data_IF_074059061013
#
_entry.id   IF_074059061013
#
_cell.length_a   1.000
_cell.length_b   1.000
_cell.length_c   1.000
_cell.angle_alpha   90.00
_cell.angle_beta   90.00
_cell.angle_gamma   90.00
#
_symmetry.space_group_name_H-M   'P 1'
#
loop_
_entity.id
_entity.type
_entity.pdbx_description
1 polymer ?
#
# COMPACT_ATOMS: atom_id res chain seq x y z
N UNK A 1 66.64 12.47 -60.92
CA UNK A 1 65.60 12.50 -61.29
C UNK A 1 64.30 13.79 -60.50
N UNK A 2 63.88 14.88 -62.38
CA UNK A 2 63.47 15.79 -62.00
C UNK A 2 62.02 15.88 -60.87
N UNK A 3 61.54 16.89 -59.87
CA UNK A 3 61.65 18.67 -60.42
C UNK A 3 60.98 19.38 -59.33
N UNK A 4 61.78 20.70 -59.02
CA UNK A 4 60.59 21.51 -58.67
C UNK A 4 59.46 21.77 -57.60
N UNK A 5 59.23 22.86 -57.47
CA UNK A 5 58.01 23.41 -56.37
C UNK A 5 58.16 23.38 -54.62
N UNK A 6 58.63 24.58 -53.59
CA UNK A 6 57.78 25.34 -53.48
C UNK A 6 56.87 25.30 -52.32
N UNK A 7 56.83 25.65 -50.62
CA UNK A 7 56.80 26.94 -50.58
C UNK A 7 57.29 26.64 -49.03
N UNK A 8 57.92 27.84 -48.93
CA UNK A 8 58.81 28.78 -47.48
C UNK A 8 58.16 28.30 -46.24
N UNK A 9 59.21 27.91 -45.32
CA UNK A 9 59.94 28.96 -44.17
C UNK A 9 58.98 29.29 -43.18
N UNK A 10 59.11 29.68 -41.72
CA UNK A 10 60.25 29.91 -41.13
C UNK A 10 59.69 29.61 -39.43
N UNK A 11 60.19 28.62 -39.21
CA UNK A 11 60.96 29.30 -37.30
C UNK A 11 60.81 30.24 -37.11
N UNK A 12 59.63 29.97 -35.45
CA UNK A 12 60.67 31.18 -34.18
C UNK A 12 59.82 29.94 -32.44
N UNK A 13 61.49 29.90 -32.52
CA UNK A 13 61.87 29.39 -31.04
C UNK A 13 61.24 30.43 -29.55
N UNK A 14 60.56 29.72 -28.47
CA UNK A 14 60.19 30.41 -27.20
C UNK A 14 60.28 29.48 -26.32
N UNK A 15 61.11 29.39 -25.60
CA UNK A 15 61.54 28.87 -24.49
C UNK A 15 60.60 29.58 -23.34
N UNK A 16 59.83 29.05 -22.25
CA UNK A 16 60.46 28.43 -20.59
C UNK A 16 59.56 27.65 -19.90
N UNK A 17 60.57 27.09 -19.48
CA UNK A 17 59.57 26.03 -18.20
C UNK A 17 58.46 26.62 -17.61
N UNK A 18 57.63 25.41 -16.89
CA UNK A 18 57.32 25.19 -15.85
C UNK A 18 56.12 23.93 -15.66
N UNK A 19 56.93 22.86 -16.09
CA UNK A 19 55.99 21.37 -15.54
C UNK A 19 56.22 20.93 -14.59
N UNK A 20 54.98 21.73 -13.66
CA UNK A 20 55.38 21.14 -12.38
C UNK A 20 53.87 19.47 -12.66
N UNK A 21 54.98 18.69 -12.30
CA UNK A 21 53.82 16.95 -12.18
C UNK A 21 52.51 17.30 -11.59
N UNK A 22 51.43 17.65 -12.17
CA UNK A 22 49.87 16.85 -11.53
C UNK A 22 50.54 15.58 -10.61
N UNK A 23 50.21 15.81 -9.21
CA UNK A 23 51.06 14.22 -8.82
C UNK A 23 49.71 13.47 -8.98
N UNK A 24 49.94 12.11 -9.49
CA UNK A 24 48.87 11.01 -9.49
C UNK A 24 48.02 11.02 -8.14
N UNK A 25 48.48 11.24 -6.90
CA UNK A 25 47.75 11.78 -6.34
C UNK A 25 46.61 12.22 -6.11
N UNK A 26 46.17 13.71 -7.18
CA UNK A 26 45.62 14.61 -7.27
C UNK A 26 44.64 13.87 -8.26
N UNK A 27 45.09 13.55 -9.42
CA UNK A 27 44.18 12.51 -10.23
C UNK A 27 43.23 11.75 -9.89
N UNK A 28 44.15 11.07 -8.21
CA UNK A 28 43.24 9.98 -7.72
C UNK A 28 42.30 10.62 -6.92
N UNK A 29 42.80 11.32 -6.08
CA UNK A 29 41.56 12.39 -4.93
C UNK A 29 40.72 12.92 -5.86
N UNK A 30 40.48 13.57 -7.36
CA UNK A 30 39.74 14.16 -8.16
C UNK A 30 38.76 12.93 -8.80
N UNK A 31 39.56 11.90 -8.95
CA UNK A 31 38.22 10.84 -9.62
C UNK A 31 37.72 10.70 -8.15
N UNK A 32 38.64 10.11 -7.16
CA UNK A 32 37.35 9.49 -5.91
C UNK A 32 36.28 10.44 -5.25
N UNK A 33 36.60 12.05 -5.42
CA UNK A 33 35.67 12.66 -5.17
C UNK A 33 34.71 13.09 -6.08
N UNK A 34 35.06 12.61 -7.64
CA UNK A 34 34.09 12.86 -8.20
C UNK A 34 32.97 11.17 -8.42
N UNK A 35 33.76 9.79 -7.66
CA UNK A 35 33.32 8.74 -8.07
C UNK A 35 32.70 7.86 -6.76
N UNK A 36 32.90 9.25 -5.90
CA UNK A 36 31.57 9.13 -4.64
C UNK A 36 30.91 10.31 -5.62
N UNK A 37 30.10 9.38 -6.35
CA UNK A 37 28.76 9.52 -7.06
C UNK A 37 28.12 10.15 -5.36
N UNK A 38 27.53 11.36 -4.78
CA UNK A 38 26.60 11.66 -4.17
C UNK A 38 25.75 10.11 -3.63
N UNK A 39 25.47 9.33 -3.25
CA UNK A 39 24.46 8.20 -2.86
C UNK A 39 23.61 8.94 -2.18
N UNK A 40 22.71 9.69 -2.82
CA UNK A 40 21.18 10.63 -2.14
C UNK A 40 20.68 9.88 -1.10
N UNK A 41 21.15 10.59 -0.12
CA UNK A 41 20.82 9.79 1.08
C UNK A 41 19.04 9.54 1.34
N UNK A 42 19.11 8.16 1.42
CA UNK A 42 17.67 7.47 1.46
C UNK A 42 17.08 7.91 2.82
N UNK A 43 15.95 8.23 2.56
CA UNK A 43 15.14 8.91 3.44
C UNK A 43 14.93 7.55 4.60
N UNK A 44 15.43 7.74 5.77
CA UNK A 44 15.18 6.60 6.30
C UNK A 44 13.40 6.60 7.17
N UNK A 45 12.92 7.52 7.30
CA UNK A 45 11.42 7.35 8.09
C UNK A 45 10.37 6.69 6.86
N UNK A 46 10.87 7.31 5.63
CA UNK A 46 9.90 6.29 4.23
C UNK A 46 10.20 5.02 4.18
N UNK A 47 11.05 4.44 4.42
CA UNK A 47 11.11 2.73 4.69
C UNK A 47 10.82 2.26 5.99
N UNK A 48 10.93 3.37 7.10
CA UNK A 48 10.21 2.92 8.62
C UNK A 48 9.12 2.94 8.63
N UNK A 49 8.05 4.11 7.74
CA UNK A 49 6.81 3.83 7.62
C UNK A 49 6.63 2.87 6.86
N UNK A 50 7.12 2.40 6.00
CA UNK A 50 6.28 0.83 4.73
C UNK A 50 7.07 0.27 5.72
N UNK A 51 8.05 -0.13 6.62
CA UNK A 51 7.95 -1.46 7.80
C UNK A 51 7.03 -1.73 8.35
N UNK A 52 6.80 -0.41 9.32
CA UNK A 52 5.38 -0.25 10.12
C UNK A 52 4.06 -0.45 9.38
N UNK A 53 3.71 -0.73 8.03
CA UNK A 53 2.59 -1.11 7.26
C UNK A 53 2.46 -2.46 7.02
N UNK A 54 3.71 -2.82 6.77
CA UNK A 54 4.24 -4.15 6.71
C UNK A 54 3.39 -5.06 7.84
N UNK A 55 4.74 -4.20 9.02
CA UNK A 55 4.51 -5.03 10.37
C UNK A 55 3.22 -5.01 10.65
N UNK A 56 2.23 -4.15 10.54
CA UNK A 56 0.95 -3.86 11.16
C UNK A 56 -0.02 -5.10 10.14
N UNK A 57 0.39 -5.57 8.96
CA UNK A 57 -0.16 -6.05 7.90
C UNK A 57 -0.18 -7.42 8.39
N UNK A 58 1.00 -7.91 8.98
CA UNK A 58 0.99 -9.07 8.97
C UNK A 58 0.03 -9.29 10.97
N UNK A 59 0.42 -8.09 11.77
CA UNK A 59 -0.31 -8.14 12.84
C UNK A 59 -1.99 -8.61 12.65
N UNK A 60 -2.17 -7.60 11.57
CA UNK A 60 -3.72 -7.68 11.18
C UNK A 60 -4.19 -9.12 10.77
N UNK A 61 -3.81 -10.11 10.09
CA UNK A 61 -3.79 -11.15 9.34
C UNK A 61 -3.61 -11.88 10.65
N UNK A 62 -2.35 -12.23 10.93
CA UNK A 62 -2.44 -13.24 12.06
C UNK A 62 -3.09 -13.20 13.45
N UNK A 63 -3.76 -11.80 13.97
CA UNK A 63 -4.04 -11.63 15.44
C UNK A 63 -6.00 -11.31 14.94
N UNK A 64 -6.16 -10.49 13.97
CA UNK A 64 -7.29 -9.92 13.87
C UNK A 64 -8.34 -10.76 13.94
N UNK A 65 -8.71 -12.35 14.09
CA UNK A 65 -9.47 -12.90 13.93
C UNK A 65 -9.82 -13.22 16.00
N UNK A 66 -8.83 -13.05 16.35
CA UNK A 66 -8.57 -13.47 18.19
C UNK A 66 -9.40 -11.80 18.79
N UNK A 67 -8.90 -11.16 17.97
CA UNK A 67 -8.88 -9.38 18.40
C UNK A 67 -9.85 -8.58 17.75
N UNK A 68 -11.21 -8.47 17.89
CA UNK A 68 -11.92 -7.61 16.67
C UNK A 68 -11.95 -6.48 17.03
N UNK A 69 -10.56 -5.62 17.29
CA UNK A 69 -10.38 -4.44 17.11
C UNK A 69 -8.48 -4.11 16.47
N UNK A 70 -8.69 -4.96 16.08
CA UNK A 70 -7.38 -5.67 15.48
C UNK A 70 -7.75 -5.71 13.97
N UNK A 71 -8.67 -6.67 14.12
CA UNK A 71 -9.56 -6.77 12.83
C UNK A 71 -9.87 -5.66 11.69
N UNK A 72 -10.58 -6.36 10.82
CA UNK A 72 -11.31 -5.67 10.17
C UNK A 72 -12.71 -4.84 10.94
N UNK A 73 -13.31 -3.44 10.60
CA UNK A 73 -14.39 -3.55 11.17
C UNK A 73 -15.97 -4.11 10.09
N UNK A 74 -16.87 -4.86 10.87
CA UNK A 74 -17.75 -5.22 9.92
C UNK A 74 -17.96 -4.57 8.56
N UNK A 75 -18.42 -3.22 9.02
CA UNK A 75 -18.92 -2.37 7.40
C UNK A 75 -19.02 -0.89 7.81
N UNK A 76 -19.58 -0.36 9.01
CA UNK A 76 -19.14 1.19 9.31
C UNK A 76 -18.55 1.11 10.60
N UNK A 77 -17.52 2.50 10.45
CA UNK A 77 -16.19 2.45 11.28
C UNK A 77 -14.99 1.93 10.85
N UNK A 78 -13.60 2.08 11.85
CA UNK A 78 -13.05 2.27 11.38
C UNK A 78 -12.01 1.52 12.51
N UNK A 79 -11.20 -0.10 12.34
CA UNK A 79 -10.43 -0.75 13.07
C UNK A 79 -9.01 -0.69 12.57
N UNK A 80 -8.18 -1.05 13.71
CA UNK A 80 -6.27 -1.30 13.27
C UNK A 80 -6.55 -1.84 11.36
N UNK A 81 -6.79 -2.67 11.08
CA UNK A 81 -6.15 -3.44 9.75
C UNK A 81 -6.66 -2.47 8.76
N UNK A 82 -8.16 -1.73 9.26
CA UNK A 82 -8.47 -0.49 8.28
C UNK A 82 -7.34 0.29 7.94
N UNK A 83 -6.39 0.40 8.15
CA UNK A 83 -5.56 1.84 8.30
C UNK A 83 -4.51 1.18 7.62
N UNK A 84 -4.25 -0.22 7.21
CA UNK A 84 -2.77 -1.21 6.35
C UNK A 84 -2.80 -0.26 5.32
N UNK A 85 -4.07 -0.47 4.26
CA UNK A 85 -4.22 -0.24 2.90
C UNK A 85 -3.80 1.34 2.57
N UNK A 86 -4.79 2.15 3.31
CA UNK A 86 -4.50 3.56 2.84
C UNK A 86 -2.60 3.82 3.57
N UNK A 87 -2.31 3.44 4.41
CA UNK A 87 -1.28 4.01 4.38
C UNK A 87 0.05 3.32 3.54
N UNK A 88 0.13 2.22 2.93
CA UNK A 88 0.51 1.40 1.90
C UNK A 88 0.37 2.57 0.86
N UNK A 89 -0.69 3.04 0.11
CA UNK A 89 -1.38 3.76 -0.73
C UNK A 89 -0.64 5.52 -0.44
N UNK A 90 -0.43 5.99 0.64
CA UNK A 90 0.44 6.75 0.90
C UNK A 90 1.41 6.78 0.74
N UNK A 91 2.50 5.98 1.16
CA UNK A 91 3.71 5.87 0.91
C UNK A 91 4.14 5.71 -0.51
N UNK A 92 3.29 4.74 -1.31
CA UNK A 92 3.33 4.92 -2.70
C UNK A 92 3.71 6.36 -3.32
N UNK A 93 2.49 6.97 -2.82
CA UNK A 93 2.69 8.50 -3.22
C UNK A 93 3.63 9.26 -2.91
N UNK A 94 4.06 9.14 -1.53
CA UNK A 94 5.25 9.86 -1.25
C UNK A 94 6.65 9.55 -2.39
N UNK A 95 7.00 8.19 -2.25
CA UNK A 95 8.17 7.73 -3.35
C UNK A 95 7.82 7.64 -4.97
N UNK A 96 6.91 8.31 -5.36
CA UNK A 96 6.12 8.69 -6.74
C UNK A 96 7.26 9.71 -7.03
N UNK A 97 7.69 11.38 -6.33
CA UNK A 97 8.11 11.99 -6.93
C UNK A 97 9.51 11.82 -6.56
N UNK A 98 10.38 11.59 -5.59
CA UNK A 98 11.23 10.90 -5.39
C UNK A 98 12.02 10.11 -6.54
N UNK A 99 11.16 9.27 -6.80
CA UNK A 99 11.54 8.19 -7.75
C UNK A 99 11.49 8.85 -9.47
N UNK A 100 10.91 9.47 -9.51
CA UNK A 100 10.73 10.04 -10.98
C UNK A 100 11.23 11.37 -10.92
N UNK A 101 11.92 12.22 -10.32
CA UNK A 101 13.10 13.04 -9.86
C UNK A 101 14.05 12.40 -10.55
N UNK A 102 14.54 10.97 -10.12
CA UNK A 102 15.87 10.41 -10.73
C UNK A 102 15.62 9.86 -12.17
N UNK A 103 14.58 10.32 -13.42
CA UNK A 103 14.29 10.00 -14.41
C UNK A 103 14.37 11.34 -15.31
N UNK A 104 15.69 11.43 -16.06
CA UNK A 104 15.49 12.54 -16.99
C UNK A 104 14.04 12.59 -18.47
N UNK A 105 14.41 11.11 -18.95
CA UNK A 105 13.90 10.49 -20.01
C UNK A 105 12.25 10.49 -19.43
N UNK A 106 11.29 11.30 -20.14
CA UNK A 106 9.78 10.43 -20.38
C UNK A 106 9.51 9.56 -20.35
N UNK A 107 9.99 9.12 -21.17
CA UNK A 107 9.94 7.37 -22.37
C UNK A 107 10.40 6.76 -21.37
N UNK A 108 11.75 6.78 -20.40
CA UNK A 108 12.19 5.47 -19.63
C UNK A 108 11.78 6.03 -18.13
N UNK A 109 10.73 6.65 -17.80
CA UNK A 109 9.56 6.83 -17.17
C UNK A 109 8.79 6.24 -17.24
N UNK A 110 8.09 6.27 -18.27
CA UNK A 110 6.66 5.50 -18.69
C UNK A 110 6.53 4.52 -19.18
N UNK A 111 8.32 3.55 -19.60
CA UNK A 111 8.52 2.51 -19.61
C UNK A 111 8.89 2.00 -18.13
N UNK A 112 9.34 2.32 -17.61
CA UNK A 112 9.63 1.95 -15.93
C UNK A 112 8.41 1.74 -14.90
N UNK A 113 7.08 2.56 -16.05
CA UNK A 113 6.23 2.66 -14.63
C UNK A 113 5.01 1.72 -15.26
N UNK A 114 5.24 1.16 -16.18
CA UNK A 114 4.18 -0.13 -17.26
C UNK A 114 4.96 -1.45 -16.56
N UNK A 115 5.95 -1.30 -16.62
CA UNK A 115 6.86 -2.57 -16.06
C UNK A 115 6.29 -2.92 -14.96
N UNK A 116 6.34 -1.70 -13.71
CA UNK A 116 6.48 -1.95 -12.61
C UNK A 116 5.06 -2.14 -12.04
N UNK A 117 3.60 -1.43 -13.19
CA UNK A 117 2.06 -2.26 -12.99
C UNK A 117 2.13 -3.30 -13.26
N UNK A 118 2.72 -3.81 -14.64
CA UNK A 118 2.38 -5.37 -15.34
C UNK A 118 2.61 -6.42 -13.85
N UNK A 119 3.85 -6.18 -13.86
CA UNK A 119 4.61 -6.97 -12.40
C UNK A 119 3.71 -7.37 -11.55
N UNK A 120 3.08 -6.05 -10.80
CA UNK A 120 2.15 -5.86 -9.85
C UNK A 120 0.63 -6.48 -9.85
N UNK A 121 0.13 -6.48 -11.06
CA UNK A 121 -1.08 -7.37 -11.78
C UNK A 121 -0.61 -8.26 -11.58
N UNK A 122 0.57 -9.43 -12.18
CA UNK A 122 1.13 -10.57 -12.46
C UNK A 122 0.89 -11.03 -10.98
N UNK A 123 1.75 -10.97 -10.04
CA UNK A 123 1.74 -10.63 -8.72
C UNK A 123 0.26 -10.97 -7.76
N UNK A 124 -0.50 -10.16 -8.06
CA UNK A 124 -2.07 -9.75 -7.52
C UNK A 124 -2.52 -11.10 -8.16
N UNK A 125 -2.35 -11.22 -8.81
CA UNK A 125 -3.26 -12.65 -9.54
C UNK A 125 -2.67 -13.67 -9.44
N UNK A 126 -1.63 -13.90 -9.56
CA UNK A 126 -0.92 -15.37 -9.01
C UNK A 126 -1.33 -15.44 -6.91
N UNK A 127 -1.49 -14.36 -6.67
CA UNK A 127 -1.86 -14.67 -5.02
C UNK A 127 -3.03 -14.59 -4.63
N UNK A 128 -3.95 -13.18 -5.08
CA UNK A 128 -4.99 -13.21 -4.40
C UNK A 128 -5.78 -13.80 -5.67
N UNK A 129 -5.78 -14.13 -6.70
CA UNK A 129 -6.62 -15.05 -7.64
C UNK A 129 -6.67 -16.36 -7.55
N UNK A 130 -6.13 -16.95 -6.08
CA UNK A 130 -6.10 -18.23 -5.45
C UNK A 130 -5.25 -19.36 -6.19
N UNK A 131 -4.46 -18.98 -6.72
CA UNK A 131 -3.89 -19.87 -6.59
C UNK A 131 -3.22 -20.99 -5.68
N UNK A 132 -2.67 -20.30 -4.39
CA UNK A 132 -2.40 -20.71 -3.30
C UNK A 132 -3.72 -20.74 -2.16
N UNK A 133 -4.43 -21.18 -1.87
CA UNK A 133 -5.45 -21.47 -1.24
C UNK A 133 -4.65 -21.44 0.73
N UNK A 134 -5.72 -21.08 1.31
CA UNK A 134 -5.09 -20.71 2.48
C UNK A 134 -3.98 -21.70 3.08
N UNK A 135 -3.35 -21.32 4.13
CA UNK A 135 -2.05 -22.45 4.92
C UNK A 135 -2.51 -23.38 5.54
N UNK A 136 -3.53 -23.76 6.02
CA UNK A 136 -4.19 -24.27 6.11
C UNK A 136 -4.82 -25.71 5.82
N UNK A 137 -5.54 -25.52 4.47
CA UNK A 137 -6.23 -26.56 3.53
C UNK A 137 -4.93 -26.89 2.11
N UNK A 138 -3.88 -26.80 1.99
CA UNK A 138 -2.51 -27.26 1.49
C UNK A 138 -2.75 -27.88 0.12
N UNK A 139 -3.73 -26.60 -0.52
CA UNK A 139 -4.34 -27.53 -1.80
C UNK A 139 -4.37 -26.03 -2.49
N UNK A 140 -3.56 -26.29 -4.46
CA UNK A 140 -2.80 -25.48 -4.62
C UNK A 140 -3.79 -25.34 -6.22
N UNK A 141 -3.81 -24.46 -7.15
CA UNK A 141 -4.90 -24.58 -8.64
C UNK A 141 -5.74 -23.27 -8.77
N UNK A 142 -5.92 -23.27 -9.46
CA UNK A 142 -6.86 -21.85 -9.54
C UNK A 142 -8.41 -22.09 -10.37
N UNK A 143 -9.75 -22.13 -9.88
CA UNK A 143 -10.73 -21.96 -10.62
C UNK A 143 -10.94 -20.60 -11.52
N UNK A 144 -10.53 -20.62 -13.18
CA UNK A 144 -10.76 -19.66 -13.94
C UNK A 144 -11.82 -19.12 -14.08
N UNK A 145 -13.00 -19.48 -13.14
CA UNK A 145 -14.19 -18.93 -13.24
C UNK A 145 -14.91 -18.54 -12.30
N UNK A 146 -14.18 -18.54 -10.90
CA UNK A 146 -14.38 -18.11 -9.80
C UNK A 146 -12.71 -17.53 -9.25
N UNK A 147 -11.91 -16.88 -10.14
CA UNK A 147 -10.70 -16.27 -9.97
C UNK A 147 -10.81 -14.43 -9.44
N UNK A 148 -10.73 -14.39 -8.80
CA UNK A 148 -10.72 -13.21 -7.71
C UNK A 148 -10.12 -12.22 -8.80
N UNK A 149 -10.44 -10.65 -9.77
CA UNK A 149 -9.55 -10.11 -10.10
C UNK A 149 -9.28 -9.16 -9.32
N UNK A 150 -10.21 -8.71 -8.79
CA UNK A 150 -9.67 -6.85 -7.62
C UNK A 150 -9.32 -7.64 -6.15
N UNK A 151 -7.79 -6.88 -6.31
CA UNK A 151 -7.35 -7.05 -4.81
C UNK A 151 -6.31 -6.34 -4.43
N UNK A 152 -5.67 -6.47 -3.51
CA UNK A 152 -4.74 -5.06 -2.98
C UNK A 152 -3.56 -4.49 -3.86
N UNK A 153 -2.74 -5.68 -4.50
CA UNK A 153 -2.00 -5.61 -5.34
C UNK A 153 -2.46 -4.73 -6.17
N UNK A 154 -3.39 -5.11 -7.27
CA UNK A 154 -3.76 -4.56 -8.38
C UNK A 154 -4.29 -3.23 -7.87
N UNK A 155 -5.16 -3.03 -6.77
CA UNK A 155 -5.32 -1.73 -6.54
C UNK A 155 -4.45 -0.64 -6.22
N UNK A 156 -3.32 -1.08 -5.61
CA UNK A 156 -2.36 -0.27 -5.72
C UNK A 156 -1.02 -0.52 -7.23
N UNK A 157 -1.47 -0.88 -7.82
CA UNK A 157 -0.94 -1.00 -9.62
C UNK A 157 -2.11 0.25 -9.97
N UNK A 158 -3.16 0.23 -9.56
CA UNK A 158 -3.50 1.49 -10.49
C UNK A 158 -3.48 2.64 -10.17
N UNK A 159 -3.55 2.83 -8.68
CA UNK A 159 -3.08 3.95 -8.03
C UNK A 159 -1.97 4.63 -8.37
N UNK A 160 -0.94 3.56 -8.53
CA UNK A 160 0.47 3.88 -8.94
C UNK A 160 0.16 4.12 -10.35
N UNK A 161 -0.03 3.33 -10.96
CA UNK A 161 -0.78 3.64 -12.36
C UNK A 161 -1.02 5.52 -12.52
N UNK A 162 -2.03 5.72 -12.53
CA UNK A 162 -2.63 6.63 -12.54
C UNK A 162 -1.71 8.32 -12.34
N UNK A 163 -1.17 8.00 -10.69
CA UNK A 163 -0.98 8.70 -10.14
C UNK A 163 0.77 9.17 -10.60
N UNK A 164 1.36 8.23 -11.52
CA UNK A 164 2.15 8.16 -11.25
C UNK A 164 2.61 8.64 -13.08
N UNK A 165 1.23 8.30 -14.02
CA UNK A 165 1.39 9.25 -14.99
C UNK A 165 0.89 10.78 -15.09
N UNK A 166 0.30 10.97 -14.02
CA UNK A 166 -0.39 12.44 -13.44
C UNK A 166 0.95 13.38 -13.43
N UNK A 167 1.82 12.89 -12.36
CA UNK A 167 3.16 13.50 -12.17
C UNK A 167 4.40 13.56 -13.07
N UNK A 168 4.15 12.92 -14.21
CA UNK A 168 5.01 13.15 -15.12
C UNK A 168 4.52 13.61 -16.47
N UNK A 169 3.13 13.50 -16.49
CA UNK A 169 2.40 14.82 -17.35
C UNK A 169 2.41 16.19 -16.99
N UNK A 170 2.56 16.55 -15.36
CA UNK A 170 2.57 17.73 -14.59
C UNK A 170 3.94 17.79 -14.26
N UNK A 171 5.08 16.90 -14.66
CA UNK A 171 6.30 17.37 -14.57
C UNK A 171 6.84 18.57 -15.31
N UNK A 172 6.54 19.87 -14.85
CA UNK A 172 7.31 21.28 -15.71
C UNK A 172 8.38 21.62 -15.28
N UNK A 173 9.51 21.91 -16.23
CA UNK A 173 11.25 21.93 -16.06
C UNK A 173 11.17 22.89 -14.48
N UNK A 174 12.04 22.58 -14.40
CA UNK A 174 11.99 23.72 -12.72
C UNK A 174 12.75 24.92 -13.11
N UNK A 175 11.68 25.71 -13.39
CA UNK A 175 12.48 27.15 -13.16
C UNK A 175 12.15 27.58 -10.93
N UNK A 176 13.35 27.59 -11.04
CA UNK A 176 13.89 27.84 -9.47
C UNK A 176 13.59 28.95 -9.37
N UNK A 177 11.74 28.30 -8.87
CA UNK A 177 11.12 29.48 -7.71
C UNK A 177 11.52 29.21 -6.06
N UNK A 178 12.12 30.15 -6.09
CA UNK A 178 12.64 29.99 -4.73
C UNK A 178 11.74 31.04 -3.62
N UNK A 179 10.48 30.92 -3.62
CA UNK A 179 9.62 31.19 -2.96
C UNK A 179 8.94 30.50 -1.87
N UNK A 180 9.20 31.10 -1.14
CA UNK A 180 8.81 30.61 0.40
C UNK A 180 7.53 30.45 1.47
N UNK A 181 6.61 31.06 0.31
CA UNK A 181 5.15 31.47 0.51
C UNK A 181 4.61 29.70 1.34
N UNK A 182 3.57 29.88 1.80
CA UNK A 182 2.66 28.44 2.77
C UNK A 182 2.08 27.80 1.91
N UNK A 183 1.77 28.88 0.68
CA UNK A 183 1.20 28.08 0.09
C UNK A 183 1.27 27.48 -1.51
N UNK A 184 2.77 27.65 -1.57
CA UNK A 184 3.71 27.64 -2.60
C UNK A 184 3.60 26.26 -3.43
N UNK A 185 3.55 25.01 -2.81
CA UNK A 185 3.13 24.16 -3.42
C UNK A 185 1.99 23.42 -3.99
N UNK A 186 0.46 24.29 -2.85
CA UNK A 186 -0.11 23.77 -3.93
C UNK A 186 -0.60 25.07 -5.12
N UNK A 187 0.20 26.14 -4.73
CA UNK A 187 0.00 26.75 -6.00
C UNK A 187 0.54 25.84 -7.38
N UNK A 188 1.90 25.27 -7.49
CA UNK A 188 2.93 24.70 -8.11
C UNK A 188 2.28 23.41 -8.50
N UNK A 189 1.31 22.53 -7.56
CA UNK A 189 1.26 21.38 -8.24
C UNK A 189 -0.79 21.21 -8.20
N UNK A 190 -1.48 22.44 -8.63
CA UNK A 190 -2.30 22.55 -8.34
C UNK A 190 -3.34 22.36 -9.55
N UNK A 191 -2.72 21.94 -10.27
CA UNK A 191 -3.36 20.68 -11.50
C UNK A 191 -3.59 19.09 -11.18
N UNK A 192 -2.69 18.74 -9.92
CA UNK A 192 -2.59 17.40 -9.33
C UNK A 192 -3.92 17.51 -8.38
N UNK A 193 -4.18 18.34 -8.05
CA UNK A 193 -5.52 18.82 -7.24
C UNK A 193 -6.81 19.20 -7.63
N UNK A 194 -6.87 19.18 -8.77
CA UNK A 194 -7.81 20.04 -9.85
C UNK A 194 -8.39 18.03 -10.73
N UNK A 195 -7.22 17.29 -10.68
CA UNK A 195 -7.70 15.87 -10.68
C UNK A 195 -8.11 14.92 -9.83
N UNK A 196 -7.68 15.28 -8.52
CA UNK A 196 -8.37 14.89 -7.49
C UNK A 196 -9.45 14.85 -7.24
N UNK A 197 -9.87 16.24 -7.44
CA UNK A 197 -11.16 17.05 -7.21
C UNK A 197 -12.33 15.77 -7.74
N UNK A 198 -12.32 16.18 -9.42
CA UNK A 198 -12.35 15.77 -10.92
C UNK A 198 -12.61 14.21 -10.07
N UNK A 199 -11.88 13.11 -9.51
CA UNK A 199 -12.24 12.22 -9.15
C UNK A 199 -12.93 11.78 -8.36
N UNK A 200 -13.02 12.51 -6.93
CA UNK A 200 -13.89 12.74 -6.07
C UNK A 200 -15.10 12.56 -6.74
N UNK A 201 -15.51 14.23 -7.56
CA UNK A 201 -16.66 14.15 -8.04
C UNK A 201 -17.22 12.93 -8.54
N UNK A 202 -16.73 12.38 -9.53
CA UNK A 202 -17.17 11.51 -10.37
C UNK A 202 -17.67 10.46 -9.24
N UNK A 203 -16.85 9.81 -8.58
CA UNK A 203 -16.83 8.98 -7.61
C UNK A 203 -18.05 9.30 -6.43
N UNK A 204 -18.40 10.53 -6.04
CA UNK A 204 -19.63 10.82 -5.45
C UNK A 204 -21.10 10.83 -6.07
N UNK A 205 -20.82 11.51 -7.67
CA UNK A 205 -21.65 11.18 -8.22
C UNK A 205 -22.18 9.84 -8.50
N UNK A 206 -21.24 8.83 -8.79
CA UNK A 206 -21.89 7.53 -9.26
C UNK A 206 -22.07 7.03 -7.61
N UNK A 207 -21.86 6.92 -6.30
CA UNK A 207 -21.63 6.23 -5.59
C UNK A 207 -23.06 6.72 -4.70
N UNK A 208 -23.61 8.70 -5.08
CA UNK A 208 -25.21 8.46 -5.02
C UNK A 208 -25.70 8.85 -5.86
N UNK A 209 -25.69 8.85 -7.31
CA UNK A 209 -26.49 8.80 -8.35
C UNK A 209 -27.01 7.69 -8.91
N UNK A 210 -26.12 6.65 -8.88
CA UNK A 210 -26.25 5.08 -9.37
C UNK A 210 -27.98 4.25 -8.91
N UNK A 211 -28.60 3.57 -9.22
CA UNK A 211 -30.12 3.20 -8.84
C UNK A 211 -29.28 1.69 -9.03
N UNK A 212 -29.49 0.93 -7.86
CA UNK A 212 -29.02 -0.63 -7.01
C UNK A 212 -30.39 -1.05 -7.50
N UNK A 213 -30.95 -1.95 -8.35
CA UNK A 213 -31.98 -2.80 -8.66
C UNK A 213 -31.69 -3.94 -7.66
N UNK A 214 -32.94 -4.52 -7.82
CA UNK A 214 -32.74 -5.87 -6.70
C UNK A 214 -31.90 -6.57 -7.51
N UNK A 215 -31.44 -7.93 -6.77
CA UNK A 215 -30.93 -8.95 -7.17
C UNK A 215 -30.55 -10.31 -6.89
N UNK A 216 -30.23 -11.13 -7.14
CA UNK A 216 -30.13 -12.48 -6.44
C UNK A 216 -28.76 -13.36 -7.12
N UNK A 217 -28.04 -14.36 -6.27
CA UNK A 217 -26.82 -14.92 -6.08
C UNK A 217 -27.22 -16.23 -5.55
N UNK A 218 -26.32 -16.76 -6.03
CA UNK A 218 -26.21 -18.59 -5.74
C UNK A 218 -25.02 -18.79 -4.90
N UNK A 219 -25.20 -19.30 -3.64
CA UNK A 219 -24.01 -19.86 -2.73
C UNK A 219 -23.07 -21.07 -3.08
N UNK A 220 -22.14 -20.31 -3.24
CA UNK A 220 -21.01 -21.57 -3.94
C UNK A 220 -19.92 -21.77 -3.17
N UNK A 221 -19.94 -21.71 -1.72
CA UNK A 221 -18.99 -22.43 -0.64
C UNK A 221 -19.51 -23.90 -0.62
N UNK A 222 -18.62 -24.90 -0.70
CA UNK A 222 -19.00 -26.20 -0.76
C UNK A 222 -19.13 -26.54 0.52
N UNK A 223 -18.94 -26.70 1.34
CA UNK A 223 -18.76 -26.12 2.69
C UNK A 223 -19.75 -24.99 4.05
N UNK A 224 -20.26 -24.87 3.23
CA UNK A 224 -21.99 -24.13 3.71
C UNK A 224 -23.09 -24.50 3.46
N UNK A 225 -23.75 -25.00 4.41
CA UNK A 225 -25.06 -25.93 4.44
C UNK A 225 -26.06 -24.96 3.62
N UNK A 226 -25.92 -24.01 2.71
CA UNK A 226 -26.87 -23.44 2.19
C UNK A 226 -25.84 -23.64 0.84
N UNK A 227 -24.60 -24.48 0.07
CA UNK A 227 -24.57 -24.35 -1.17
C UNK A 227 -25.49 -24.93 -1.82
N UNK A 228 -25.32 -24.15 -2.98
CA UNK A 228 -26.22 -24.68 -4.39
C UNK A 228 -27.58 -23.57 -4.09
N UNK A 229 -27.60 -22.95 -2.87
CA UNK A 229 -29.04 -22.56 -2.53
C UNK A 229 -29.19 -20.80 -3.31
N UNK A 230 -30.29 -20.51 -4.01
CA UNK A 230 -29.93 -18.99 -4.24
C UNK A 230 -31.10 -17.86 -3.47
N UNK A 231 -30.44 -16.78 -3.09
CA UNK A 231 -31.05 -16.13 -2.44
C UNK A 231 -31.27 -14.76 -3.47
N UNK A 232 -32.38 -13.99 -2.93
CA UNK A 232 -32.94 -12.81 -3.95
C UNK A 232 -32.49 -11.34 -2.69
N UNK A 233 -31.75 -10.48 -2.83
CA UNK A 233 -32.11 -9.09 -2.50
C UNK A 233 -32.63 -7.94 -3.17
N UNK A 234 -33.34 -7.44 -1.99
CA UNK A 234 -34.70 -6.40 -2.39
C UNK A 234 -33.44 -4.87 -2.15
N UNK A 235 -33.31 -4.38 -3.28
CA UNK A 235 -32.60 -2.92 -3.11
C UNK A 235 -33.50 -1.80 -3.30
N UNK A 236 -34.39 -1.87 -4.51
CA UNK A 236 -34.97 -0.88 -5.24
C UNK A 236 -34.27 0.48 -4.87
N UNK A 237 -33.37 0.94 -4.37
CA UNK A 237 -32.44 2.14 -3.88
C UNK A 237 -31.41 3.12 -4.61
N UNK A 238 -31.44 4.59 -4.65
CA UNK A 238 -30.22 5.21 -4.99
C UNK A 238 -29.65 6.01 -3.47
N UNK A 239 -28.21 5.68 -3.91
CA UNK A 239 -27.63 6.61 -2.93
C UNK A 239 -27.55 5.93 -0.88
N UNK A 240 -27.85 4.53 -0.83
CA UNK A 240 -27.55 3.90 -0.24
C UNK A 240 -26.42 3.85 0.37
N UNK A 241 -25.64 3.31 1.36
CA UNK A 241 -24.09 3.23 1.94
C UNK A 241 -24.17 1.69 2.82
N UNK A 242 -25.68 0.94 3.03
CA UNK A 242 -25.48 0.26 3.60
C UNK A 242 -25.17 -1.27 3.05
N UNK A 243 -24.92 -2.09 3.75
CA UNK A 243 -24.91 -3.25 3.04
C UNK A 243 -26.41 -4.17 2.30
N UNK A 244 -26.17 -4.76 1.42
CA UNK A 244 -25.27 -4.95 0.44
C UNK A 244 -26.16 -4.21 -1.07
N UNK A 245 -26.53 -2.80 -0.71
CA UNK A 245 -27.39 -2.19 -1.74
C UNK A 245 -26.97 -1.01 -2.11
N UNK A 246 -25.67 -0.95 -2.35
CA UNK A 246 -24.56 0.23 -2.60
C UNK A 246 -24.22 0.77 -4.20
N UNK A 247 -23.65 1.37 -4.04
CA UNK A 247 -23.61 1.84 -5.88
C UNK A 247 -21.70 1.19 -6.00
N UNK A 248 -21.42 0.75 -5.28
CA UNK A 248 -20.08 0.03 -5.25
C UNK A 248 -20.16 -1.55 -5.58
N UNK A 249 -21.13 -2.15 -4.77
CA UNK A 249 -21.21 -3.47 -5.04
C UNK A 249 -21.85 -3.53 -5.99
N UNK A 250 -22.29 -2.67 -6.76
CA UNK A 250 -24.00 -2.85 -7.72
C UNK A 250 -22.71 -2.78 -9.28
N UNK A 251 -21.29 -1.52 -9.68
CA UNK A 251 -20.44 -1.25 -10.23
C UNK A 251 -20.05 -2.97 -10.40
N UNK A 252 -19.18 -3.26 -9.20
CA UNK A 252 -18.53 -4.56 -9.08
C UNK A 252 -19.10 -5.68 -9.42
N UNK A 253 -20.69 -6.27 -9.40
CA UNK A 253 -21.36 -7.03 -10.03
C UNK A 253 -21.68 -7.25 -11.13
N UNK A 254 -21.98 -5.89 -11.51
CA UNK A 254 -21.93 -5.49 -13.16
C UNK A 254 -20.89 -5.79 -14.06
N UNK A 255 -19.67 -5.11 -13.94
CA UNK A 255 -18.39 -5.37 -14.58
C UNK A 255 -17.84 -6.83 -14.23
N UNK A 256 -17.41 -7.29 -13.22
CA UNK A 256 -16.44 -8.29 -12.81
C UNK A 256 -17.12 -9.75 -12.90
N UNK A 257 -19.00 -9.54 -12.86
CA UNK A 257 -19.88 -10.95 -12.45
C UNK A 257 -19.48 -11.19 -10.69
N UNK A 258 -21.03 -11.92 -10.61
CA UNK A 258 -20.86 -12.40 -9.24
C UNK A 258 -19.86 -13.33 -8.38
N UNK A 259 -19.44 -14.39 -9.70
CA UNK A 259 -18.66 -15.44 -9.46
C UNK A 259 -17.25 -14.79 -9.32
N UNK A 260 -16.40 -13.67 -9.44
CA UNK A 260 -15.37 -12.94 -9.63
C UNK A 260 -15.11 -12.19 -7.78
N UNK A 261 -16.18 -12.07 -7.51
CA UNK A 261 -16.57 -11.16 -6.58
C UNK A 261 -15.58 -12.17 -5.15
N UNK A 262 -15.25 -10.86 -3.90
CA UNK A 262 -14.96 -11.76 -2.74
C UNK A 262 -15.56 -12.40 -1.54
N UNK A 263 -15.66 -13.22 -1.62
CA UNK A 263 -16.30 -14.34 -1.13
C UNK A 263 -16.56 -14.13 1.03
N UNK A 264 -15.50 -13.96 1.51
CA UNK A 264 -15.31 -13.69 2.65
C UNK A 264 -15.81 -12.25 3.63
N UNK A 265 -16.77 -11.59 2.90
CA UNK A 265 -16.51 -10.15 3.52
C UNK A 265 -17.26 -10.06 4.96
N UNK A 266 -16.09 -8.88 5.53
CA UNK A 266 -15.98 -8.39 7.33
C UNK A 266 -17.54 -8.55 7.88
N UNK A 267 -19.16 -8.17 6.86
CA UNK A 267 -20.28 -8.43 7.17
C UNK A 267 -20.60 -9.24 7.75
N UNK A 268 -19.97 -10.59 7.87
CA UNK A 268 -20.44 -11.60 8.12
C UNK A 268 -20.36 -11.63 9.81
N UNK A 269 -19.22 -11.17 10.25
CA UNK A 269 -19.28 -11.16 12.02
C UNK A 269 -19.94 -9.59 12.36
N UNK A 270 -21.08 -9.39 11.07
CA UNK A 270 -21.87 -8.19 11.82
C UNK A 270 -23.20 -9.07 12.83
N UNK A 271 -23.70 -7.52 14.12
CA UNK A 271 -24.86 -8.08 14.71
C UNK A 271 -26.15 -8.84 14.27
N UNK A 272 -26.09 -8.41 12.89
CA UNK A 272 -26.90 -8.72 11.96
C UNK A 272 -27.52 -10.37 11.47
N UNK A 273 -26.11 -10.82 11.13
CA UNK A 273 -25.50 -11.96 10.95
C UNK A 273 -24.79 -13.16 11.76
N UNK A 274 -24.44 -12.46 13.00
CA UNK A 274 -24.29 -13.77 14.09
C UNK A 274 -24.26 -13.27 15.75
N UNK A 275 -24.66 -14.24 16.31
CA UNK A 275 -24.86 -13.99 17.45
C UNK A 275 -23.82 -13.47 18.15
N UNK A 276 -22.45 -14.27 18.12
CA UNK A 276 -21.34 -13.64 18.50
C UNK A 276 -20.68 -12.92 17.82
N UNK A 277 -21.22 -11.94 17.54
CA UNK A 277 -20.42 -10.59 16.97
C UNK A 277 -19.78 -10.03 17.99
N UNK A 278 -18.52 -9.15 17.67
CA UNK A 278 -18.20 -9.16 15.92
C UNK A 278 -16.88 -10.11 16.13
N UNK A 279 -17.03 -11.55 16.40
CA UNK A 279 -16.47 -12.61 15.77
C UNK A 279 -17.16 -13.21 14.63
N UNK A 280 -16.74 -14.25 13.88
CA UNK A 280 -17.57 -14.86 12.88
C UNK A 280 -17.67 -16.08 13.17
N UNK A 281 -18.80 -16.38 13.21
CA UNK A 281 -19.72 -18.08 13.88
C UNK A 281 -20.86 -18.03 12.60
N UNK A 282 -21.50 -19.37 13.01
CA UNK A 282 -22.69 -19.86 12.24
C UNK A 282 -24.03 -18.68 12.31
N UNK A 283 -24.69 -18.20 11.26
CA UNK A 283 -25.47 -17.19 10.85
C UNK A 283 -26.43 -17.46 11.91
N UNK A 284 -27.10 -16.52 11.93
CA UNK A 284 -28.55 -16.48 12.83
C UNK A 284 -29.46 -17.46 11.96
N UNK A 285 -30.50 -17.82 12.49
CA UNK A 285 -31.88 -18.10 11.38
C UNK A 285 -32.48 -17.56 11.62
N UNK A 286 -33.37 -16.15 11.66
CA UNK A 286 -33.47 -15.24 10.66
C UNK A 286 -32.40 -14.13 10.45
N UNK A 287 -31.16 -14.76 10.04
CA UNK A 287 -30.38 -13.49 9.88
C UNK A 287 -30.81 -13.07 8.05
N UNK A 288 -30.61 -12.17 7.66
CA UNK A 288 -30.93 -11.62 6.40
C UNK A 288 -30.02 -12.51 5.44
N UNK A 289 -30.86 -12.68 4.21
CA UNK A 289 -30.17 -13.42 2.64
C UNK A 289 -29.03 -12.47 2.31
N UNK A 290 -28.91 -11.27 2.61
CA UNK A 290 -27.45 -10.55 2.68
C UNK A 290 -26.57 -11.20 2.88
N UNK A 291 -26.52 -11.72 4.28
CA UNK A 291 -25.88 -12.02 4.92
C UNK A 291 -24.44 -12.80 4.03
N UNK A 292 -25.09 -13.82 3.52
CA UNK A 292 -24.26 -14.78 2.57
C UNK A 292 -23.89 -13.88 1.45
N UNK A 293 -24.17 -12.70 0.99
CA UNK A 293 -24.11 -11.91 -0.53
C UNK A 293 -22.30 -11.52 -0.63
N UNK A 294 -22.09 -12.32 -1.91
CA UNK A 294 -20.21 -11.57 -1.82
C UNK A 294 -20.40 -10.51 -2.11
N UNK A 295 -18.74 -10.03 -1.66
CA UNK A 295 -18.75 -8.57 -1.80
C UNK A 295 -17.29 -7.99 -2.14
N UNK A 296 -16.89 -7.22 -2.96
CA UNK A 296 -15.50 -6.81 -3.42
C UNK A 296 -14.78 -5.85 -2.91
N UNK A 297 -14.71 -5.55 -1.31
CA UNK A 297 -14.05 -4.27 -1.03
C UNK A 297 -12.18 -4.04 -1.73
N UNK A 298 -11.76 -4.62 -2.93
CA UNK A 298 -11.08 -3.95 -3.39
C UNK A 298 -11.42 -3.59 -4.80
N UNK A 299 -12.95 -3.67 -4.89
CA UNK A 299 -13.31 -3.48 -6.37
C UNK A 299 -12.94 -2.01 -6.76
N UNK A 300 -14.10 -1.87 -8.12
CA UNK A 300 -13.46 -1.15 -9.10
C UNK A 300 -13.60 0.75 -8.33
N UNK A 301 -14.89 1.07 -8.23
CA UNK A 301 -15.32 2.20 -7.84
C UNK A 301 -15.02 2.62 -6.19
N UNK A 302 -14.38 1.42 -5.52
CA UNK A 302 -13.76 2.08 -3.79
C UNK A 302 -12.00 2.49 -4.65
N UNK A 303 -11.79 1.50 -5.56
CA UNK A 303 -10.23 1.37 -5.92
C UNK A 303 -10.04 3.17 -6.54
N UNK A 304 -11.13 3.41 -7.26
CA UNK A 304 -11.50 5.21 -7.88
C UNK A 304 -11.15 5.73 -6.81
N UNK A 305 -11.51 5.80 -5.42
CA UNK A 305 -11.36 6.44 -4.62
C UNK A 305 -10.31 6.43 -3.67
N UNK A 306 -9.33 5.38 -4.14
CA UNK A 306 -8.23 4.61 -3.61
C UNK A 306 -7.28 5.66 -3.91
N UNK A 307 -7.35 5.94 -5.26
CA UNK A 307 -6.52 6.94 -5.71
C UNK A 307 -6.20 8.44 -5.01
N UNK A 308 -7.05 8.66 -4.64
CA UNK A 308 -7.47 9.85 -3.58
C UNK A 308 -5.99 9.93 -2.35
N UNK A 309 -5.67 8.87 -2.00
CA UNK A 309 -4.86 8.64 -0.69
C UNK A 309 -3.36 8.55 -1.63
N UNK A 310 -3.40 8.28 -2.43
CA UNK A 310 -2.25 8.17 -3.34
C UNK A 310 -1.89 9.88 -3.87
N UNK A 311 -2.33 10.25 -4.21
CA UNK A 311 -1.99 11.93 -4.16
C UNK A 311 -2.15 12.70 -3.39
N UNK A 312 -2.38 12.69 -2.26
CA UNK A 312 -2.14 13.19 -1.15
C UNK A 312 -0.88 12.57 -0.85
N UNK A 313 0.01 11.42 -0.44
CA UNK A 313 1.04 11.23 -0.45
C UNK A 313 2.04 11.57 -1.47
N UNK A 314 1.78 11.94 -2.68
CA UNK A 314 2.32 12.53 -4.01
C UNK A 314 2.41 13.82 -3.22
N UNK A 315 1.64 14.78 -2.49
CA UNK A 315 1.87 16.12 -1.88
C UNK A 315 2.67 15.97 -1.11
N UNK A 316 2.76 15.01 -0.16
CA UNK A 316 3.67 14.90 1.00
C UNK A 316 5.23 14.50 0.15
N UNK A 317 5.39 14.26 -0.87
CA UNK A 317 6.81 13.57 -1.07
C UNK A 317 6.85 14.73 -2.13
N UNK A 318 6.17 15.78 -2.75
CA UNK A 318 6.55 17.00 -3.45
C UNK A 318 6.96 18.19 -2.40
N UNK A 319 6.57 18.11 -1.12
CA UNK A 319 7.30 18.78 0.68
C UNK A 319 8.35 18.33 0.55
N UNK A 320 8.90 17.13 0.69
CA UNK A 320 10.08 16.31 0.81
C UNK A 320 11.38 17.21 -0.10
N UNK A 321 11.05 17.12 -1.85
CA UNK A 321 11.38 17.77 -2.98
C UNK A 321 12.08 19.02 -2.65
N UNK A 322 11.33 20.03 -2.31
CA UNK A 322 10.78 21.48 -2.58
C UNK A 322 11.44 22.03 -1.20
N UNK A 323 10.84 21.76 0.01
CA UNK A 323 11.17 22.26 1.30
C UNK A 323 11.98 22.01 1.71
N UNK A 324 13.26 22.48 1.67
CA UNK A 324 15.03 22.28 2.89
C UNK A 324 14.99 21.83 3.81
N UNK A 325 14.20 23.32 4.60
CA UNK A 325 13.99 23.03 6.26
C UNK A 325 12.85 21.71 6.42
N UNK A 326 13.69 21.19 7.84
CA UNK A 326 12.63 20.36 8.34
C UNK A 326 11.89 20.56 9.13
N UNK A 327 11.99 22.43 9.70
CA UNK A 327 10.40 22.27 10.27
C UNK A 327 9.19 23.25 9.65
N UNK A 328 9.54 23.46 8.51
CA UNK A 328 8.57 24.03 7.38
C UNK A 328 7.85 22.42 6.43
N UNK A 329 8.90 21.82 6.81
CA UNK A 329 8.12 20.17 5.82
C UNK A 329 7.01 19.67 7.05
N UNK A 330 7.61 20.11 8.40
CA UNK A 330 6.15 18.99 9.73
C UNK A 330 5.54 20.02 9.98
N UNK A 331 5.37 21.42 9.58
CA UNK A 331 4.33 22.42 9.93
C UNK A 331 3.37 21.64 8.43
N UNK A 332 3.61 21.92 7.35
CA UNK A 332 2.90 21.69 6.24
C UNK A 332 2.46 20.25 6.09
N UNK A 333 3.10 19.05 6.89
CA UNK A 333 2.72 18.02 6.94
C UNK A 333 1.59 18.21 8.12
N UNK A 334 1.83 18.32 9.26
CA UNK A 334 0.84 18.48 10.66
C UNK A 334 -0.21 19.22 10.14
N UNK A 335 0.02 20.48 9.68
CA UNK A 335 -1.54 21.15 9.16
C UNK A 335 -2.07 20.51 8.39
N UNK A 336 -1.93 19.91 7.42
CA UNK A 336 -2.42 19.32 6.19
C UNK A 336 -3.26 18.20 6.57
N UNK A 337 -2.48 17.32 7.73
CA UNK A 337 -2.91 15.84 8.58
C UNK A 337 -4.29 16.19 9.37
N UNK A 338 -3.77 17.36 10.08
CA UNK A 338 -5.29 17.71 11.21
C UNK A 338 -5.96 18.44 10.70
N UNK A 339 -6.20 19.56 9.22
CA UNK A 339 -7.14 19.35 8.03
C UNK A 339 -7.88 18.13 8.22
N UNK A 340 -7.13 17.40 7.30
CA UNK A 340 -7.59 16.01 6.98
C UNK A 340 -8.64 15.17 7.88
N UNK A 341 -8.10 15.19 9.02
CA UNK A 341 -8.81 14.17 10.83
C UNK A 341 -9.91 15.25 10.70
N UNK A 342 -9.94 16.36 11.16
CA UNK A 342 -11.15 17.49 11.51
C UNK A 342 -12.37 17.00 10.11
N UNK A 343 -11.70 17.35 8.84
CA UNK A 343 -12.89 16.80 7.92
C UNK A 343 -13.27 15.49 7.46
N UNK A 344 -12.30 15.01 8.00
CA UNK A 344 -13.40 12.77 8.21
C UNK A 344 -13.90 12.59 9.05
N UNK A 345 -13.47 13.25 10.23
CA UNK A 345 -14.57 13.30 11.88
C UNK A 345 -15.68 14.34 11.32
N UNK A 346 -15.07 15.48 11.33
CA UNK A 346 -16.60 15.91 10.60
C UNK A 346 -17.74 15.55 9.94
N UNK A 347 -17.15 14.83 8.92
CA UNK A 347 -18.22 14.36 7.90
C UNK A 347 -18.87 12.97 8.33
N UNK A 348 -18.45 12.17 9.23
CA UNK A 348 -18.86 10.85 9.65
C UNK A 348 -19.46 11.20 11.13
N UNK A 349 -19.61 12.50 11.67
CA UNK A 349 -20.13 12.78 13.32
C UNK A 349 -21.35 13.51 13.09
N UNK A 350 -21.25 14.57 11.46
CA UNK A 350 -22.46 15.05 11.00
C UNK A 350 -23.50 13.85 10.53
N UNK A 351 -23.28 12.93 10.04
CA UNK A 351 -24.15 11.87 9.46
C UNK A 351 -23.79 11.84 7.74
N UNK A 352 -23.03 13.07 7.58
CA UNK A 352 -22.83 13.47 6.16
C UNK A 352 -22.24 11.93 4.67
N UNK A 353 -21.21 11.70 5.59
CA UNK A 353 -20.38 10.52 4.90
C UNK A 353 -19.94 9.71 6.11
N UNK A 354 -20.50 8.26 6.03
CA UNK A 354 -19.75 7.61 7.56
C UNK A 354 -18.78 6.92 7.08
N UNK A 355 -17.75 6.68 7.93
CA UNK A 355 -16.21 6.00 7.92
C UNK A 355 -16.75 4.73 7.45
N UNK A 356 -16.44 4.07 6.37
CA UNK A 356 -16.48 2.89 5.29
C UNK A 356 -15.58 2.68 4.49
N UNK A 357 -14.38 1.52 4.94
CA UNK A 357 -13.43 1.19 4.56
C UNK A 357 -13.71 0.42 3.10
N UNK A 358 -15.05 -0.61 3.15
CA UNK A 358 -15.34 -1.13 2.08
C UNK A 358 -16.09 -0.48 1.01
N UNK A 359 -16.47 0.71 1.16
CA UNK A 359 -16.63 1.77 -0.10
C UNK A 359 -15.62 2.31 -0.34
N UNK A 360 -14.56 2.55 0.49
CA UNK A 360 -13.77 4.01 0.35
C UNK A 360 -14.11 5.06 0.53
N UNK A 361 -15.00 5.11 1.56
CA UNK A 361 -15.91 6.99 1.73
C UNK A 361 -14.68 8.00 1.88
N UNK A 362 -15.36 8.88 1.33
CA UNK A 362 -14.28 9.91 1.35
C UNK A 362 -13.89 10.88 2.70
N UNK A 363 -14.59 10.61 3.67
CA UNK A 363 -14.76 10.44 4.92
C UNK A 363 -13.23 9.68 5.71
N UNK A 364 -13.66 8.31 5.02
CA UNK A 364 -12.47 7.21 5.96
C UNK A 364 -11.02 7.85 4.67
N UNK A 365 -11.24 8.14 3.54
CA UNK A 365 -10.02 8.81 2.95
C UNK A 365 -9.36 10.17 3.19
N UNK A 366 -10.03 11.18 4.17
CA UNK A 366 -9.55 12.03 4.74
C UNK A 366 -8.84 11.75 6.47
N UNK A 367 -9.36 10.44 7.11
CA UNK A 367 -9.15 10.22 8.45
C UNK A 367 -8.33 9.30 8.40
N UNK A 368 -8.04 8.69 7.30
CA UNK A 368 -6.69 7.78 7.14
C UNK A 368 -5.74 8.25 6.65
N UNK A 369 -5.83 8.72 5.40
CA UNK A 369 -4.55 10.09 5.14
C UNK A 369 -4.06 10.89 6.61
N UNK A 370 -5.11 11.45 6.69
CA UNK A 370 -4.39 12.52 8.06
C UNK A 370 -4.02 11.55 9.01
N UNK A 371 -4.62 10.48 9.39
CA UNK A 371 -3.54 9.50 10.40
C UNK A 371 -1.77 9.26 9.95
N UNK A 372 -2.22 8.81 8.42
CA UNK A 372 -0.80 8.65 7.77
C UNK A 372 -0.07 9.47 7.81
N UNK A 373 -0.30 10.76 7.65
CA UNK A 373 0.32 11.95 7.53
C UNK A 373 0.96 12.52 8.75
N UNK A 374 0.21 12.11 10.33
CA UNK A 374 0.35 12.42 11.73
C UNK A 374 1.63 11.05 12.31
N UNK A 375 1.46 9.81 11.60
CA UNK A 375 2.61 8.59 12.13
C UNK A 375 3.72 8.82 10.93
N UNK A 376 3.75 9.19 9.79
CA UNK A 376 4.88 9.92 8.96
C UNK A 376 5.84 10.88 9.53
N UNK A 377 5.08 12.11 9.94
CA UNK A 377 5.70 12.98 10.35
C UNK A 377 6.21 12.70 11.82
N UNK A 378 5.72 11.84 12.61
CA UNK A 378 6.42 11.69 13.43
C UNK A 378 7.69 10.73 13.20
N UNK A 379 7.42 9.83 12.61
CA UNK A 379 8.63 8.60 12.06
C UNK A 379 9.94 9.90 11.68
N UNK A 380 9.48 10.51 10.58
CA UNK A 380 10.33 11.64 10.25
C UNK A 380 11.34 13.02 11.36
N UNK A 381 10.60 13.09 12.22
CA UNK A 381 10.84 13.71 13.46
C UNK A 381 11.69 13.07 14.31
N UNK A 382 11.27 11.74 15.00
CA UNK A 382 12.22 10.94 15.41
C UNK A 382 13.50 10.08 14.70
N UNK A 383 13.23 10.10 13.16
CA UNK A 383 14.18 9.23 12.65
C UNK A 383 15.66 10.68 12.00
N UNK A 384 14.78 11.34 11.52
CA UNK A 384 15.72 12.18 10.30
C UNK A 384 15.93 13.29 11.16
N UNK A 385 15.37 14.16 12.46
CA UNK A 385 15.72 14.73 13.06
C UNK A 385 16.31 14.83 14.57
N UNK A 386 15.44 13.97 15.29
CA UNK A 386 16.29 13.31 16.38
C UNK A 386 17.24 12.41 16.46
N UNK A 387 17.35 11.66 15.60
CA UNK A 387 18.74 10.75 14.98
C UNK A 387 18.52 9.35 16.07
N UNK A 388 17.35 9.14 16.21
CA UNK A 388 16.81 7.61 16.97
C UNK A 388 16.75 6.65 16.07
N UNK A 389 17.73 6.46 15.09
CA UNK A 389 17.35 5.23 13.76
C UNK A 389 17.90 3.80 14.62
N UNK A 390 18.01 3.59 15.34
CA UNK A 390 18.52 2.16 16.17
C UNK A 390 17.51 1.44 16.41
N UNK A 391 16.72 2.19 17.01
CA UNK A 391 15.43 1.28 17.64
C UNK A 391 14.55 0.84 16.52
N UNK A 392 14.19 1.66 15.77
CA UNK A 392 13.40 1.15 14.15
C UNK A 392 14.12 0.92 13.09
N UNK A 393 15.35 0.27 13.77
CA UNK A 393 15.68 -0.98 12.33
C UNK A 393 15.43 -2.04 12.00
N UNK A 394 14.70 -2.96 12.77
CA UNK A 394 13.95 -3.52 12.22
C UNK A 394 12.74 -3.29 11.20
N UNK A 395 12.16 -2.29 11.71
CA UNK A 395 10.91 -1.63 10.88
C UNK A 395 11.78 -1.13 9.49
N UNK A 396 12.34 -0.55 9.35
CA UNK A 396 13.55 0.16 8.35
C UNK A 396 14.12 -1.81 7.18
N UNK A 397 14.51 -2.36 7.67
CA UNK A 397 14.84 -3.24 7.41
C UNK A 397 13.48 -3.95 6.18
N UNK A 398 12.63 -4.05 6.88
CA UNK A 398 10.96 -4.68 6.52
C UNK A 398 10.69 -3.97 5.84
N UNK A 399 10.73 -2.58 5.59
CA UNK A 399 10.48 -1.73 4.84
C UNK A 399 11.27 -1.62 3.75
N UNK A 400 12.71 -1.87 3.60
CA UNK A 400 13.29 -1.84 2.68
C UNK A 400 12.72 -3.52 1.76
N UNK A 401 12.36 -4.00 2.14
CA UNK A 401 12.10 -5.56 1.80
C UNK A 401 10.89 -5.82 1.30
N UNK A 402 10.07 -4.71 1.65
CA UNK A 402 8.50 -5.19 1.64
C UNK A 402 7.85 -5.61 0.82
N UNK A 403 8.00 -5.57 -0.24
CA UNK A 403 7.33 -6.60 -1.15
C UNK A 403 7.53 -7.76 -0.83
N UNK A 404 8.91 -8.64 -0.47
CA UNK A 404 9.20 -9.95 -0.09
C UNK A 404 8.22 -10.37 1.20
N UNK A 405 8.51 -9.08 2.49
CA UNK A 405 7.87 -9.51 3.29
C UNK A 405 6.30 -9.61 3.12
N UNK A 406 5.32 -8.88 2.30
CA UNK A 406 4.44 -8.88 1.92
C UNK A 406 3.81 -10.52 0.95
N UNK A 407 5.00 -10.60 -0.02
CA UNK A 407 4.09 -11.92 -0.30
C UNK A 407 4.54 -13.16 0.19
N UNK A 408 5.70 -13.21 1.49
CA UNK A 408 5.71 -14.61 1.87
C UNK A 408 5.55 -14.54 3.44
N UNK A 409 4.84 -13.35 3.72
CA UNK A 409 4.34 -13.46 5.49
C UNK A 409 2.87 -12.92 5.42
N UNK A 410 2.51 -12.26 4.54
CA UNK A 410 0.73 -11.77 4.67
C UNK A 410 0.16 -12.71 3.66
N UNK A 411 0.34 -12.62 2.36
CA UNK A 411 -0.20 -13.59 1.13
C UNK A 411 0.11 -15.16 1.85
N UNK A 412 0.47 -15.36 2.80
CA UNK A 412 0.76 -16.91 3.59
C UNK A 412 1.72 -17.88 3.69
N UNK A 413 2.60 -17.35 2.53
CA UNK A 413 3.34 -18.51 1.79
C UNK A 413 4.16 -19.34 2.68
N UNK A 414 4.83 -18.43 2.92
CA UNK A 414 6.03 -18.76 4.69
C UNK A 414 5.20 -20.16 5.57
N UNK A 415 4.25 -19.58 5.41
CA UNK A 415 3.05 -20.18 6.93
C UNK A 415 2.80 -21.45 5.72
N UNK A 416 2.22 -21.75 4.91
CA UNK A 416 1.57 -22.72 4.01
C UNK A 416 3.00 -23.96 4.34
N UNK A 417 4.14 -23.55 3.39
CA UNK A 417 5.41 -23.97 3.40
C UNK A 417 5.37 -24.66 4.65
N UNK A 418 5.73 -23.50 5.56
CA UNK A 418 6.01 -24.22 6.89
C UNK A 418 4.58 -25.11 7.77
N UNK A 419 3.28 -24.85 6.77
CA UNK A 419 2.47 -26.02 7.83
C UNK A 419 2.57 -27.08 6.68
N UNK A 420 2.86 -27.09 5.24
CA UNK A 420 3.16 -28.46 4.88
C UNK A 420 3.99 -29.75 5.45
N UNK A 421 4.78 -29.38 6.28
CA UNK A 421 5.33 -30.43 7.53
C UNK A 421 4.20 -30.49 8.85
N UNK A 422 3.43 -31.66 8.55
CA UNK A 422 2.74 -32.05 9.61
C UNK A 422 2.58 -33.59 9.94
N UNK A 423 2.73 -34.13 11.47
CA UNK A 423 2.42 -34.90 11.71
C UNK A 423 1.28 -35.48 12.21
N UNK A 424 1.05 -37.20 11.82
CA UNK A 424 -0.09 -37.66 11.62
C UNK A 424 -1.36 -36.99 10.63
N UNK A 425 -1.79 -35.74 10.99
CA UNK A 425 -2.59 -35.09 10.28
C UNK A 425 -2.52 -33.53 10.19
N UNK A 426 -3.34 -33.08 8.82
CA UNK A 426 -3.00 -31.78 8.46
C UNK A 426 -3.25 -30.76 9.48
N UNK A 427 -3.96 -31.03 10.53
CA UNK A 427 -3.91 -30.12 11.73
C UNK A 427 -3.11 -30.24 12.59
N UNK A 428 -2.30 -30.77 12.74
CA UNK A 428 -1.35 -30.98 13.20
C UNK A 428 0.32 -30.36 12.88
N UNK A 429 0.66 -29.59 12.66
CA UNK A 429 1.64 -28.65 11.73
C UNK A 429 2.31 -28.40 12.86
N UNK A 430 3.93 -28.06 12.45
CA UNK A 430 4.91 -27.38 13.21
C UNK A 430 4.29 -25.99 13.59
N UNK A 431 4.00 -25.26 12.68
CA UNK A 431 2.91 -24.23 13.18
C UNK A 431 2.22 -24.12 14.11
N UNK A 432 1.45 -24.95 14.52
CA UNK A 432 -0.12 -25.03 15.45
C UNK A 432 0.74 -25.72 16.75
N UNK A 433 1.61 -26.52 16.52
CA UNK A 433 2.20 -27.02 18.01
C UNK A 433 3.08 -25.88 18.75
N UNK A 434 3.85 -25.02 18.16
CA UNK A 434 4.61 -24.10 18.69
C UNK A 434 3.55 -23.02 19.06
N UNK A 435 2.48 -22.16 18.34
CA UNK A 435 1.58 -21.67 18.83
C UNK A 435 0.55 -22.33 20.34
N UNK A 436 0.37 -23.60 20.02
CA UNK A 436 -0.44 -24.41 20.93
C UNK A 436 0.44 -24.17 22.22
N UNK A 437 2.01 -24.85 22.44
CA UNK A 437 2.55 -25.19 23.36
C UNK A 437 3.60 -24.10 23.96
N UNK A 438 3.99 -23.23 22.83
CA UNK A 438 4.95 -21.78 23.22
C UNK A 438 4.30 -20.57 23.91
N UNK A 439 2.90 -20.82 23.59
CA UNK A 439 2.33 -19.60 23.19
C UNK A 439 1.13 -19.29 24.16
N UNK A 440 0.15 -20.25 23.38
CA UNK A 440 -1.03 -20.56 24.28
C UNK A 440 -0.84 -21.07 25.71
N UNK A 441 -0.23 -22.14 26.03
CA UNK A 441 0.01 -23.19 27.29
C UNK A 441 0.67 -21.92 28.12
N UNK A 442 2.19 -21.35 27.40
CA UNK A 442 2.54 -20.80 28.99
C UNK A 442 1.40 -19.35 29.13
N UNK A 443 0.56 -18.47 28.60
CA UNK A 443 0.22 -17.27 28.76
C UNK A 443 -1.44 -17.99 29.21
N UNK A 444 -1.76 -18.89 29.43
CA UNK A 444 -3.00 -19.82 29.77
C UNK A 444 -4.35 -19.17 28.66
N UNK A 445 -4.36 -18.56 27.90
CA UNK A 445 -5.40 -17.49 27.13
C UNK A 445 -4.64 -17.70 25.24
N UNK A 446 -5.55 -17.95 24.54
CA UNK A 446 -5.34 -18.34 23.18
C UNK A 446 -4.84 -17.13 22.82
N UNK A 447 -5.94 -15.65 23.05
CA UNK A 447 -5.97 -14.11 22.37
C UNK A 447 -4.79 -13.69 22.78
N UNK A 448 -3.91 -13.77 23.51
CA UNK A 448 -2.64 -13.31 23.93
C UNK A 448 -1.83 -14.22 23.60
N UNK A 449 -1.92 -15.53 24.00
CA UNK A 449 -0.80 -16.50 22.85
C UNK A 449 -0.83 -16.44 21.69
N UNK A 450 -2.04 -16.03 21.01
CA UNK A 450 -1.63 -15.57 19.56
C UNK A 450 -0.92 -14.34 19.44
N UNK A 451 -1.49 -13.23 19.70
CA UNK A 451 -0.91 -12.21 19.46
C UNK A 451 0.66 -12.17 19.91
N UNK A 452 1.16 -12.45 21.06
CA UNK A 452 2.67 -12.81 21.03
C UNK A 452 3.18 -13.55 20.02
N UNK A 453 2.68 -14.57 19.21
CA UNK A 453 2.85 -15.78 18.66
C UNK A 453 3.24 -14.25 17.47
N UNK A 454 2.00 -13.55 16.74
CA UNK A 454 2.64 -12.53 15.71
C UNK A 454 3.30 -11.75 15.78
N UNK A 455 3.80 -11.22 17.18
CA UNK A 455 4.43 -10.18 17.52
C UNK A 455 5.97 -10.75 17.75
N UNK A 456 6.25 -11.77 18.43
CA UNK A 456 7.51 -12.11 18.64
C UNK A 456 8.16 -13.31 17.42
N UNK A 457 7.12 -14.12 16.63
CA UNK A 457 7.48 -15.27 16.12
C UNK A 457 7.28 -14.96 14.79
N UNK A 458 7.13 -13.62 14.08
CA UNK A 458 6.15 -13.20 12.63
C UNK A 458 6.72 -12.41 12.65
N UNK A 459 6.81 -11.31 13.17
CA UNK A 459 7.34 -9.84 13.07
C UNK A 459 8.56 -9.83 13.05
N UNK A 460 9.10 -10.23 14.27
CA UNK A 460 10.42 -10.16 14.92
C UNK A 460 11.17 -11.01 13.69
N UNK A 461 10.67 -12.40 13.32
CA UNK A 461 11.56 -13.32 12.77
C UNK A 461 11.99 -12.58 10.88
N UNK A 462 10.79 -11.95 10.37
CA UNK A 462 10.52 -11.22 9.10
C UNK A 462 11.65 -9.75 9.06
N UNK A 463 11.89 -9.09 10.43
CA UNK A 463 12.71 -8.33 10.73
C UNK A 463 13.72 -8.68 10.62
N UNK A 464 14.40 -10.16 11.59
CA UNK A 464 15.59 -10.42 11.24
C UNK A 464 16.02 -11.40 10.15
N UNK A 465 15.04 -11.76 9.29
CA UNK A 465 15.34 -12.15 7.93
C UNK A 465 15.72 -10.83 6.70
N UNK A 466 14.63 -9.92 7.18
CA UNK A 466 15.29 -8.55 6.14
C UNK A 466 16.46 -8.40 6.63
N UNK A 467 16.82 -7.92 7.75
CA UNK A 467 18.31 -7.77 8.47
C UNK A 467 19.17 -8.13 7.93
N UNK A 468 19.08 -9.48 7.42
CA UNK A 468 20.00 -10.53 6.79
C UNK A 468 20.24 -10.08 5.44
N UNK A 469 18.94 -9.91 4.92
CA UNK A 469 19.10 -9.66 3.68
C UNK A 469 19.54 -8.46 2.96
N UNK A 470 19.59 -7.34 4.26
CA UNK A 470 20.00 -5.90 3.95
C UNK A 470 21.42 -5.96 4.46
N UNK A 471 21.99 -7.30 5.57
CA UNK A 471 23.74 -7.04 5.19
C UNK A 471 24.43 -7.62 3.96
N UNK A 472 23.39 -8.83 3.54
CA UNK A 472 23.80 -9.11 1.78
C UNK A 472 23.35 -8.56 0.94
N UNK A 473 22.65 -7.41 0.72
CA UNK A 473 22.37 -6.65 -0.14
C UNK A 473 21.73 -6.93 -1.35
N UNK A 474 20.58 -7.98 -0.75
CA UNK A 474 19.50 -8.82 -1.99
C UNK A 474 17.72 -7.72 -1.39
N UNK A 475 17.66 -6.99 -2.40
CA UNK A 475 16.27 -6.09 -2.21
C UNK A 475 15.41 -6.73 -3.50
N UNK A 476 14.54 -7.16 -2.70
CA UNK A 476 13.61 -8.08 -4.18
C UNK A 476 12.63 -6.13 -3.75
N UNK A 477 12.33 -5.92 -5.51
CA UNK A 477 11.06 -4.62 -5.97
C UNK A 477 10.66 -5.52 -6.93
N UNK A 478 9.43 -4.88 -6.51
CA UNK A 478 7.79 -5.11 -8.23
C UNK A 478 8.56 -3.84 -8.73
#
# INVERSE_FOLDING_TARGET
MASEDLVRRSAADVKDDDQLPISSRETETLVDEKTQKQKQKRVASVDMFRGLTVGLMVLVDGAGGEWPLIGHAPWFGCNLADFVMPFFLFIVGIAIPLSLKRIPHRGKAVRRLLLRTIKLFFWGFLLQGGYSHAPDELSYGVDIKHIRWCGILQRIALAYLVVAVLEIVTKEADLEDKSTAPFFIYRKYYRQWIVAACILIIYMSLLYGIYVPDWEFRVQYDTSPYYGKVFKVTCGTRGKLNQPCNAVGYIDRKILGINHMYKHPAWHRSKACTEVSPYEGPFKADAPAWCLAPFEPEGILSSVSAILSTIIGVHYGHVLVHLKEHRDRLKHWLSMGVALLILGFVLHFSHAIPLNKQLYTFSYVCVTAGAAALVFSLFYFLVDIVGIRRIFLPLEWIGMNAMLVYVMAAEGIFEGFLNGWYYESTNNTLVYWVKKHVFVKVWHSQRVGVLLYVLFAQILFWGIVAGILHRVGIYWKL
#
